data_IF_625021584276
#
_entry.id   IF_625021584276
#
_cell.length_a   1.000
_cell.length_b   1.000
_cell.length_c   1.000
_cell.angle_alpha   90.00
_cell.angle_beta   90.00
_cell.angle_gamma   90.00
#
_symmetry.space_group_name_H-M   'P 1'
#
loop_
_entity.id
_entity.type
_entity.pdbx_description
1 polymer ?
#
# COMPACT_ATOMS: atom_id res chain seq x y z
N UNK A 1 15.38 -27.83 21.49
CA UNK A 1 14.04 -27.16 21.56
C UNK A 1 13.78 -26.25 20.38
N UNK A 2 12.88 -26.93 19.11
CA UNK A 2 12.70 -26.08 17.93
C UNK A 2 11.55 -25.07 18.02
N UNK A 3 12.01 -23.70 18.71
CA UNK A 3 10.88 -22.91 18.64
C UNK A 3 9.93 -22.90 17.23
N UNK A 4 8.53 -23.46 17.29
CA UNK A 4 8.24 -23.59 16.37
C UNK A 4 7.41 -22.19 16.46
N UNK A 5 7.89 -21.02 15.44
CA UNK A 5 7.26 -20.81 14.52
C UNK A 5 5.62 -19.62 14.75
N UNK A 6 5.96 -18.70 15.01
CA UNK A 6 4.64 -17.51 14.84
C UNK A 6 4.14 -18.00 13.41
N UNK A 7 2.77 -18.24 14.00
CA UNK A 7 1.84 -18.43 13.16
C UNK A 7 2.51 -17.62 11.88
N UNK A 8 1.95 -18.42 10.64
CA UNK A 8 1.95 -17.44 9.12
C UNK A 8 1.17 -16.33 9.19
N UNK A 9 -0.27 -16.56 9.81
CA UNK A 9 -1.08 -15.65 9.87
C UNK A 9 -1.19 -14.21 10.96
N UNK A 10 -0.06 -14.79 11.54
CA UNK A 10 0.14 -13.74 12.74
C UNK A 10 0.39 -12.49 12.55
N UNK A 11 -0.26 -11.49 12.63
CA UNK A 11 -0.51 -10.04 12.26
C UNK A 11 0.62 -8.98 12.61
N UNK A 12 0.65 -9.66 14.03
CA UNK A 12 1.97 -8.75 15.06
C UNK A 12 3.27 -9.54 14.67
N UNK A 13 3.73 -10.61 13.62
CA UNK A 13 4.82 -11.09 13.12
C UNK A 13 4.99 -10.14 11.44
N UNK A 14 4.18 -9.49 10.97
CA UNK A 14 4.56 -8.97 9.68
C UNK A 14 5.12 -7.32 10.51
N UNK A 15 6.77 -7.80 9.74
CA UNK A 15 7.27 -6.61 10.63
C UNK A 15 7.01 -4.87 9.86
N UNK A 16 7.51 -3.95 10.54
CA UNK A 16 7.27 -2.81 9.90
C UNK A 16 7.10 -2.15 8.77
N UNK A 17 6.87 -3.07 7.80
CA UNK A 17 6.62 -2.67 6.41
C UNK A 17 5.47 -2.80 6.17
N UNK A 18 4.10 -3.25 7.40
CA UNK A 18 2.67 -3.39 7.03
C UNK A 18 2.06 -2.22 7.93
N UNK A 19 3.38 -1.05 8.70
CA UNK A 19 2.84 0.09 9.41
C UNK A 19 2.10 0.84 8.52
N UNK A 20 0.91 0.81 8.40
CA UNK A 20 -0.16 2.29 7.32
C UNK A 20 0.69 3.45 7.49
N UNK A 21 1.65 3.49 6.10
CA UNK A 21 2.14 4.57 6.06
C UNK A 21 0.64 5.96 6.08
N UNK A 22 1.22 7.27 6.46
CA UNK A 22 0.19 8.08 6.37
C UNK A 22 0.96 8.86 5.71
N UNK A 23 0.45 9.67 4.38
CA UNK A 23 0.55 10.08 3.26
C UNK A 23 -0.14 11.93 3.84
N UNK A 24 0.28 12.89 3.90
CA UNK A 24 -0.02 13.99 3.95
C UNK A 24 -1.21 14.10 4.96
N UNK A 25 -0.93 13.25 6.42
CA UNK A 25 -1.53 13.14 7.55
C UNK A 25 -3.11 11.74 7.08
N UNK A 26 -2.92 11.38 6.30
CA UNK A 26 -3.83 10.57 6.03
C UNK A 26 -3.47 9.16 5.88
N UNK A 27 -3.95 8.24 6.55
CA UNK A 27 -3.55 6.71 7.00
C UNK A 27 -3.74 6.61 5.36
N UNK A 28 -2.99 5.53 4.66
CA UNK A 28 -2.85 4.90 3.08
C UNK A 28 -2.61 3.74 3.66
N UNK A 29 -3.54 2.86 2.75
CA UNK A 29 -3.44 1.41 2.27
C UNK A 29 -2.87 0.90 0.78
N UNK A 30 -1.94 -0.06 0.91
CA UNK A 30 -1.26 -0.44 -1.08
C UNK A 30 -3.12 -1.25 -1.30
N UNK A 31 -2.97 -0.52 -2.67
CA UNK A 31 -3.66 -0.67 -3.50
C UNK A 31 -3.82 -1.47 -4.73
N UNK A 32 -4.36 -2.32 -5.58
CA UNK A 32 -3.52 -2.49 -6.94
C UNK A 32 -3.99 -1.62 -8.04
N UNK A 33 -3.49 -0.69 -8.67
CA UNK A 33 -3.87 -0.13 -9.18
C UNK A 33 -3.66 -0.77 -11.00
N UNK A 34 -4.59 -0.46 -12.17
CA UNK A 34 -4.64 -1.13 -13.22
C UNK A 34 -4.88 -0.15 -14.28
N UNK A 35 -3.63 0.87 -13.99
CA UNK A 35 -3.64 1.62 -15.63
C UNK A 35 -3.28 1.85 -16.94
N UNK A 36 -3.53 0.49 -17.30
CA UNK A 36 -3.01 -0.10 -18.81
C UNK A 36 -3.96 0.37 -19.72
N UNK A 37 -5.20 0.94 -19.65
CA UNK A 37 -5.94 1.65 -20.42
C UNK A 37 -5.29 2.87 -20.43
N UNK A 38 -5.04 3.66 -19.36
CA UNK A 38 -4.43 5.08 -19.90
C UNK A 38 -2.75 5.28 -19.71
N UNK A 39 -1.95 4.05 -20.30
CA UNK A 39 -1.05 4.22 -20.67
C UNK A 39 0.22 4.39 -19.15
N UNK A 40 -0.25 4.09 -18.28
CA UNK A 40 0.41 3.95 -16.41
C UNK A 40 0.75 2.87 -16.28
N UNK A 41 0.23 1.62 -16.46
CA UNK A 41 0.44 0.12 -16.08
C UNK A 41 0.23 -0.49 -15.13
N UNK A 42 0.62 -0.97 -14.61
CA UNK A 42 0.23 -1.89 -13.44
C UNK A 42 0.80 -2.05 -12.23
N UNK A 43 0.68 -1.28 -11.30
CA UNK A 43 1.49 -1.02 -9.91
C UNK A 43 0.55 -1.26 -8.71
N UNK A 44 1.30 -0.95 -7.16
CA UNK A 44 0.47 -0.87 -5.80
C UNK A 44 0.72 0.53 -5.87
N UNK A 45 -0.78 1.28 -6.15
CA UNK A 45 -0.93 2.66 -5.32
C UNK A 45 -1.25 2.76 -4.19
N UNK A 46 -1.60 3.76 -3.62
CA UNK A 46 -1.59 4.46 -2.44
C UNK A 46 -3.05 4.56 -2.40
N UNK A 47 -4.16 4.39 -1.55
CA UNK A 47 -5.45 4.52 -1.54
C UNK A 47 -5.45 4.93 -0.13
N UNK A 48 -6.42 5.88 -0.27
CA UNK A 48 -6.79 6.27 1.20
C UNK A 48 -7.92 5.94 2.50
N UNK A 49 -8.35 5.87 3.16
CA UNK A 49 -9.26 5.01 4.11
C UNK A 49 -10.76 5.88 3.75
N UNK A 50 -10.73 6.08 2.47
CA UNK A 50 -12.16 6.28 1.79
C UNK A 50 -12.50 5.60 0.63
N UNK A 51 -11.23 4.64 0.36
CA UNK A 51 -10.80 3.69 -0.91
C UNK A 51 -10.90 4.52 -2.05
N UNK A 52 -10.34 5.81 -2.43
CA UNK A 52 -9.88 6.76 -3.63
C UNK A 52 -8.21 6.73 -3.26
N UNK A 53 -8.03 6.41 -4.91
CA UNK A 53 -6.31 6.51 -4.75
C UNK A 53 -6.04 7.80 -4.76
N UNK A 54 -4.66 7.88 -4.08
CA UNK A 54 -4.01 9.12 -4.11
C UNK A 54 -3.23 9.05 -5.12
N UNK A 55 -3.50 10.89 -5.70
CA UNK A 55 -3.35 11.07 -6.56
C UNK A 55 -2.08 12.26 -6.62
N UNK A 56 -0.82 12.27 -7.57
CA UNK A 56 -0.23 13.24 -7.76
C UNK A 56 -0.63 14.81 -7.98
N UNK A 57 0.26 15.36 -8.33
CA UNK A 57 -0.03 16.91 -8.68
C UNK A 57 -0.20 16.67 -10.21
N UNK A 58 0.03 16.01 -10.90
CA UNK A 58 -0.54 15.46 -12.46
C UNK A 58 -1.43 14.86 -12.44
N UNK A 59 -2.22 14.11 -11.32
CA UNK A 59 -3.33 13.50 -11.49
C UNK A 59 -2.78 11.44 -11.61
N UNK A 60 -1.72 11.62 -11.18
CA UNK A 60 -1.70 9.87 -11.87
C UNK A 60 -1.41 9.16 -10.25
N UNK A 61 -2.15 8.44 -9.69
CA UNK A 61 -1.86 7.27 -8.71
C UNK A 61 -0.50 7.27 -7.88
N UNK A 62 -0.32 7.61 -7.03
CA UNK A 62 0.84 7.91 -6.61
C UNK A 62 1.30 6.05 -5.95
N UNK A 63 2.49 5.94 -6.11
CA UNK A 63 2.89 4.75 -6.09
C UNK A 63 3.35 4.21 -4.74
N UNK A 64 2.55 3.12 -3.73
CA UNK A 64 3.04 3.07 -2.52
C UNK A 64 4.24 2.23 -2.02
N UNK A 65 4.97 2.28 -3.06
CA UNK A 65 6.77 2.29 -2.74
C UNK A 65 7.50 3.30 -2.38
N UNK A 66 6.61 4.49 -2.99
CA UNK A 66 7.31 6.10 -2.95
C UNK A 66 7.29 6.75 -2.34
N UNK A 67 5.70 6.33 -1.46
CA UNK A 67 5.73 7.48 -0.31
C UNK A 67 6.04 6.60 0.90
#
# INVERSE_FOLDING_TARGET
MLKTSTSKNDPTARGPAQQLKTFEGKKIKPALYVGTAVGHGRYIAAQDEGGKLVLDREGRPVAYRDI
#
